data_IF_343561873752
#
_entry.id   IF_343561873752
#
_cell.length_a   1.000
_cell.length_b   1.000
_cell.length_c   1.000
_cell.angle_alpha   90.00
_cell.angle_beta   90.00
_cell.angle_gamma   90.00
#
_symmetry.space_group_name_H-M   'P 1'
#
loop_
_entity.id
_entity.type
_entity.pdbx_description
1 polymer ?
#
# COMPACT_ATOMS: atom_id res chain seq x y z
N UNK A 1 17.75 10.93 28.50
CA UNK A 1 17.31 10.37 29.89
C UNK A 1 16.70 8.88 29.01
N UNK A 2 17.51 7.94 29.03
CA UNK A 2 16.98 6.48 28.42
C UNK A 2 16.29 5.65 29.20
N UNK A 3 15.58 4.19 28.65
CA UNK A 3 14.98 3.30 29.44
C UNK A 3 15.73 3.05 30.46
N UNK A 4 16.87 2.67 30.58
CA UNK A 4 18.24 2.33 31.26
C UNK A 4 18.19 3.06 33.04
N UNK A 5 18.43 4.36 32.20
CA UNK A 5 18.11 5.49 33.84
C UNK A 5 16.87 5.27 34.43
N UNK A 6 15.82 5.25 34.04
CA UNK A 6 14.18 5.33 34.78
C UNK A 6 14.21 4.00 35.18
N UNK A 7 14.58 2.69 34.74
CA UNK A 7 14.74 1.57 35.43
C UNK A 7 15.53 1.44 36.59
N UNK A 8 16.99 2.47 36.46
CA UNK A 8 17.62 2.55 37.82
C UNK A 8 17.18 3.60 38.55
N UNK A 9 16.20 4.13 38.64
CA UNK A 9 15.39 5.41 39.03
C UNK A 9 14.99 4.50 40.49
N UNK A 10 15.16 4.70 41.68
CA UNK A 10 14.14 4.17 42.58
C UNK A 10 12.80 4.79 42.58
N UNK A 11 12.56 5.92 41.83
CA UNK A 11 10.72 6.27 41.51
C UNK A 11 11.13 6.22 39.33
N UNK A 12 10.75 5.32 39.26
CA UNK A 12 11.00 5.18 37.51
C UNK A 12 9.84 6.57 36.67
N UNK A 13 8.55 6.41 38.02
CA UNK A 13 7.50 7.30 37.44
C UNK A 13 7.91 8.68 37.27
N UNK A 14 8.61 9.60 38.47
CA UNK A 14 9.14 10.99 38.61
C UNK A 14 9.88 11.11 37.53
N UNK A 15 10.54 10.27 36.89
CA UNK A 15 11.85 10.27 36.01
C UNK A 15 11.56 11.14 34.90
N UNK A 16 12.05 12.22 34.58
CA UNK A 16 11.76 12.83 33.32
C UNK A 16 12.35 12.59 31.94
N UNK A 17 11.81 11.98 31.22
CA UNK A 17 12.07 11.66 29.66
C UNK A 17 12.04 12.60 28.61
N UNK A 18 12.75 12.55 27.92
CA UNK A 18 13.04 13.88 26.84
C UNK A 18 12.95 13.11 25.49
N UNK A 19 12.66 11.45 25.54
CA UNK A 19 12.76 10.52 25.00
C UNK A 19 11.13 10.92 23.67
N UNK A 20 10.64 11.08 22.58
CA UNK A 20 9.62 11.05 21.82
C UNK A 20 8.58 9.45 21.87
N UNK A 21 7.58 9.71 22.29
CA UNK A 21 6.67 8.13 21.78
C UNK A 21 6.11 8.33 20.59
N UNK A 22 6.47 7.37 19.94
CA UNK A 22 5.76 7.73 18.81
C UNK A 22 4.34 7.12 18.54
N UNK A 23 3.38 7.58 18.27
CA UNK A 23 2.13 6.90 17.61
C UNK A 23 1.65 6.82 16.46
N UNK A 24 1.17 5.99 15.70
CA UNK A 24 0.88 5.48 14.32
C UNK A 24 -0.13 4.95 14.33
N UNK A 25 -1.14 5.14 13.13
CA UNK A 25 -2.32 4.88 12.53
C UNK A 25 -1.58 3.37 12.35
N UNK A 26 -3.00 1.89 12.34
CA UNK A 26 -2.62 0.73 11.68
C UNK A 26 -3.67 1.19 10.00
N UNK A 27 -2.51 1.47 8.93
CA UNK A 27 -2.61 2.06 7.56
C UNK A 27 -3.20 3.04 7.72
N UNK A 28 -3.09 4.50 8.09
CA UNK A 28 -4.21 5.27 7.81
C UNK A 28 -4.79 5.91 6.85
N UNK A 29 -3.80 5.50 5.89
CA UNK A 29 -4.61 5.50 4.44
C UNK A 29 -6.41 4.46 4.40
N UNK A 30 -6.40 3.89 4.90
CA UNK A 30 -7.53 2.47 4.62
C UNK A 30 -8.02 3.26 5.55
N UNK A 31 -8.17 3.89 7.26
CA UNK A 31 -8.29 4.23 8.23
C UNK A 31 -9.43 5.58 7.42
N UNK A 32 -8.55 6.28 6.73
CA UNK A 32 -9.69 7.09 6.32
C UNK A 32 -10.69 7.01 4.89
N UNK A 33 -10.52 5.76 4.22
CA UNK A 33 -11.66 4.99 3.35
C UNK A 33 -12.43 4.39 3.92
N UNK A 34 -12.40 3.90 4.91
CA UNK A 34 -12.85 3.19 6.17
C UNK A 34 -14.35 4.03 7.02
N UNK A 35 -13.59 5.08 6.84
CA UNK A 35 -14.20 6.64 7.55
C UNK A 35 -15.29 7.07 6.51
N UNK A 36 -14.96 7.70 5.39
CA UNK A 36 -15.53 8.26 4.17
C UNK A 36 -16.36 7.13 4.02
N UNK A 37 -16.43 5.98 3.74
CA UNK A 37 -16.98 4.78 3.24
C UNK A 37 -18.38 4.61 4.23
N UNK A 38 -17.93 4.74 5.29
CA UNK A 38 -18.57 4.25 6.84
C UNK A 38 -18.87 2.59 6.59
N UNK A 39 -17.52 2.45 6.21
CA UNK A 39 -16.98 0.37 6.37
C UNK A 39 -17.11 0.33 7.58
N UNK A 40 -18.62 -0.80 8.04
CA UNK A 40 -17.96 -1.19 9.50
C UNK A 40 -16.58 -2.23 9.28
N UNK A 41 -17.22 -3.35 8.73
CA UNK A 41 -15.96 -4.38 8.64
C UNK A 41 -14.57 -3.91 7.98
N UNK A 42 -14.47 -2.63 7.01
CA UNK A 42 -13.04 -1.94 6.98
C UNK A 42 -12.64 -1.44 8.28
N UNK A 43 -13.67 -0.64 8.95
CA UNK A 43 -13.12 0.03 9.72
C UNK A 43 -13.05 -1.36 11.39
N UNK A 44 -13.21 -2.14 11.18
CA UNK A 44 -12.75 -2.99 12.61
C UNK A 44 -11.16 -3.58 11.83
N UNK A 45 -11.22 -4.12 10.69
CA UNK A 45 -9.84 -4.21 9.75
C UNK A 45 -8.68 -3.31 10.25
N UNK A 46 -8.79 -2.37 10.34
CA UNK A 46 -7.89 -1.09 10.54
C UNK A 46 -8.10 -0.19 11.91
N UNK A 47 -8.82 -0.70 13.44
CA UNK A 47 -8.78 -0.48 14.18
C UNK A 47 -9.38 0.87 14.78
N UNK A 48 -10.76 1.04 13.77
CA UNK A 48 -11.24 2.26 14.23
C UNK A 48 -12.53 2.32 14.87
N UNK A 49 -13.17 0.31 14.89
CA UNK A 49 -13.84 -0.21 16.23
C UNK A 49 -13.46 -0.77 17.26
N UNK A 50 -13.47 0.11 18.33
CA UNK A 50 -12.83 -0.66 19.24
C UNK A 50 -12.77 -1.97 19.52
N UNK A 51 -12.09 -2.80 19.94
CA UNK A 51 -11.59 -4.46 19.55
C UNK A 51 -10.82 -4.91 20.94
N UNK A 52 -10.61 -5.88 21.29
CA UNK A 52 -9.89 -5.99 22.95
C UNK A 52 -8.69 -6.17 22.62
N UNK A 53 -7.95 -6.61 21.10
CA UNK A 53 -6.67 -6.60 20.18
C UNK A 53 -6.24 -5.54 19.59
N UNK A 54 -5.65 -5.43 19.07
CA UNK A 54 -5.28 -4.53 17.93
C UNK A 54 -5.26 -5.40 16.19
N UNK A 55 -6.26 -5.48 15.94
CA UNK A 55 -6.47 -6.34 14.51
C UNK A 55 -5.27 -6.01 13.45
N UNK A 56 -4.63 -6.49 13.02
CA UNK A 56 -3.43 -6.26 12.03
C UNK A 56 -3.87 -6.72 10.44
N UNK A 57 -4.68 -5.55 9.70
CA UNK A 57 -4.72 -5.55 7.92
C UNK A 57 -3.95 -6.50 7.30
N UNK A 58 -2.50 -6.45 7.62
CA UNK A 58 -1.34 -6.92 6.44
C UNK A 58 -1.89 -8.37 6.91
N UNK A 59 -1.93 -8.80 7.93
CA UNK A 59 -2.20 -10.13 7.94
C UNK A 59 -3.34 -10.67 7.31
N UNK A 60 -4.15 -10.07 8.03
CA UNK A 60 -6.00 -10.34 7.18
C UNK A 60 -5.42 -10.13 5.43
N UNK A 61 -4.72 -9.57 5.12
CA UNK A 61 -4.65 -9.67 4.00
C UNK A 61 -3.61 -10.48 3.22
N UNK A 62 -2.55 -11.16 3.98
CA UNK A 62 -1.51 -11.93 3.73
C UNK A 62 -2.45 -13.47 3.52
N UNK A 63 -3.18 -13.55 4.66
CA UNK A 63 -4.10 -14.94 4.56
C UNK A 63 -5.25 -15.50 3.34
N UNK A 64 -5.58 -14.27 3.04
CA UNK A 64 -6.79 -13.74 2.06
C UNK A 64 -5.37 -14.42 0.66
N UNK A 65 -4.63 -13.37 0.62
CA UNK A 65 -3.54 -13.77 -0.48
C UNK A 65 -3.17 -15.16 -0.63
N UNK A 66 -2.78 -16.00 0.60
CA UNK A 66 -2.84 -17.26 1.00
C UNK A 66 -3.76 -18.54 0.49
N UNK A 67 -5.27 -18.02 0.75
CA UNK A 67 -6.02 -18.78 0.30
C UNK A 67 -6.20 -18.96 -0.83
N UNK A 68 -6.64 -17.58 -1.87
CA UNK A 68 -6.27 -17.30 -3.39
C UNK A 68 -5.38 -17.81 -3.77
N UNK A 69 -4.05 -18.06 -3.40
CA UNK A 69 -2.87 -18.93 -4.48
C UNK A 69 -3.13 -20.30 -4.09
N UNK A 70 -3.12 -21.04 -2.97
CA UNK A 70 -3.66 -22.47 -2.39
C UNK A 70 -4.63 -23.01 -3.59
N UNK A 71 -6.09 -22.00 -3.53
CA UNK A 71 -6.70 -22.78 -4.89
C UNK A 71 -6.42 -22.33 -6.24
N UNK A 72 -5.58 -21.51 -6.60
CA UNK A 72 -5.09 -21.39 -8.03
C UNK A 72 -3.70 -22.24 -8.00
N UNK A 73 -3.33 -22.84 -7.32
CA UNK A 73 -2.13 -24.06 -7.08
C UNK A 73 -2.83 -24.94 -7.28
N UNK A 74 -4.23 -25.39 -6.79
CA UNK A 74 -4.68 -27.01 -7.46
C UNK A 74 -5.24 -26.60 -8.84
N UNK A 75 -5.04 -25.91 -9.29
CA UNK A 75 -5.63 -25.86 -11.05
C UNK A 75 -4.57 -26.46 -11.89
N UNK A 76 -4.99 -26.99 -13.29
CA UNK A 76 -4.08 -27.45 -14.25
C UNK A 76 -2.82 -26.32 -14.58
N UNK A 77 -2.01 -25.93 -15.00
CA UNK A 77 -1.04 -25.70 -15.59
C UNK A 77 -1.10 -25.39 -16.86
N UNK A 78 -1.49 -26.81 -17.33
CA UNK A 78 -1.53 -26.54 -18.88
C UNK A 78 -3.09 -25.82 -19.45
N UNK A 79 -3.91 -25.37 -18.21
CA UNK A 79 -5.21 -24.42 -18.83
C UNK A 79 -4.88 -23.29 -17.96
N UNK A 80 -4.41 -23.44 -16.85
CA UNK A 80 -4.22 -21.91 -16.24
C UNK A 80 -2.88 -21.61 -15.80
N UNK A 81 -2.17 -20.70 -16.27
CA UNK A 81 -0.80 -20.53 -16.33
C UNK A 81 -0.26 -19.80 -15.03
N UNK A 82 -0.80 -19.16 -13.95
CA UNK A 82 -0.78 -19.01 -13.01
C UNK A 82 -1.24 -19.96 -11.92
N UNK A 83 -1.38 -21.45 -11.67
CA UNK A 83 -0.93 -22.14 -11.33
C UNK A 83 0.14 -22.85 -10.77
N UNK A 84 1.12 -22.73 -12.16
CA UNK A 84 2.26 -22.61 -11.56
C UNK A 84 3.32 -21.97 -10.90
N UNK A 85 2.80 -20.80 -10.94
CA UNK A 85 3.03 -19.62 -10.16
C UNK A 85 2.68 -19.41 -8.51
N UNK A 86 1.28 -19.79 -8.82
CA UNK A 86 1.15 -20.29 -7.12
C UNK A 86 1.65 -21.21 -6.65
N UNK A 87 1.88 -22.44 -7.11
CA UNK A 87 2.36 -23.51 -6.47
C UNK A 87 4.18 -22.99 -6.19
N UNK A 88 4.60 -21.98 -6.89
CA UNK A 88 6.53 -21.43 -6.61
C UNK A 88 6.49 -20.56 -5.27
N UNK A 89 5.04 -19.55 -5.42
CA UNK A 89 5.25 -18.87 -4.27
C UNK A 89 3.85 -19.06 -3.30
N UNK A 90 3.25 -19.79 -3.14
CA UNK A 90 2.24 -19.66 -2.16
C UNK A 90 3.13 -20.04 -0.02
N UNK A 91 3.99 -20.40 -0.47
CA UNK A 91 4.79 -20.79 1.06
C UNK A 91 5.35 -19.42 1.08
N UNK A 92 5.37 -18.64 0.43
CA UNK A 92 6.36 -16.69 0.37
C UNK A 92 5.36 -16.08 1.06
N UNK A 93 4.01 -16.62 1.10
CA UNK A 93 3.26 -15.32 1.48
C UNK A 93 2.94 -15.12 2.74
N UNK A 94 3.51 -14.09 3.40
CA UNK A 94 3.34 -13.82 4.73
C UNK A 94 2.84 -11.79 4.75
N UNK A 95 2.65 -11.41 6.00
CA UNK A 95 2.51 -10.23 6.55
C UNK A 95 3.59 -9.04 5.70
N UNK A 96 4.99 -9.53 5.77
CA UNK A 96 6.02 -8.83 5.02
C UNK A 96 6.17 -8.44 3.52
N UNK A 97 5.82 -9.64 3.10
CA UNK A 97 5.48 -9.16 1.32
C UNK A 97 4.51 -8.90 1.11
N UNK A 98 3.56 -8.38 1.54
CA UNK A 98 1.79 -7.83 1.07
C UNK A 98 2.18 -6.20 1.98
N UNK A 99 2.82 -6.40 2.58
CA UNK A 99 2.65 -4.90 3.90
C UNK A 99 2.78 -3.31 3.20
N UNK A 100 3.96 -3.39 2.46
CA UNK A 100 4.23 -2.37 1.54
C UNK A 100 3.46 -2.34 0.75
N UNK A 101 3.01 -3.09 -0.31
CA UNK A 101 2.19 -3.08 -1.34
C UNK A 101 0.75 -2.69 -0.59
N UNK A 102 -0.19 -3.12 -0.23
CA UNK A 102 -1.22 -3.08 0.71
C UNK A 102 -0.92 -1.26 1.24
N UNK A 103 -0.10 -0.53 1.76
CA UNK A 103 0.20 0.11 2.34
C UNK A 103 0.46 1.19 1.65
N UNK A 104 0.82 1.37 0.08
CA UNK A 104 1.05 2.32 -0.95
C UNK A 104 0.27 2.50 -1.93
N UNK A 105 -0.75 1.45 -1.76
CA UNK A 105 -1.92 0.83 -3.02
C UNK A 105 -3.08 2.09 -2.20
N UNK A 106 -3.27 2.43 -1.02
CA UNK A 106 -4.33 3.67 -0.61
C UNK A 106 -4.05 4.90 -1.10
N UNK A 107 -2.57 4.41 -1.57
CA UNK A 107 -2.08 6.37 -2.31
C UNK A 107 -1.64 6.28 -3.27
N UNK A 108 -2.36 5.51 -4.56
CA UNK A 108 -2.64 5.29 -5.51
C UNK A 108 -0.80 5.06 -6.46
N UNK A 109 -0.68 4.04 -5.70
CA UNK A 109 0.01 3.04 -6.41
C UNK A 109 -0.43 2.26 -7.81
N UNK A 110 0.86 2.34 -8.85
CA UNK A 110 -0.03 1.64 -10.24
C UNK A 110 0.19 -0.11 -10.07
N UNK A 111 0.00 -0.76 -10.72
CA UNK A 111 0.20 -1.98 -10.92
C UNK A 111 1.63 -2.92 -11.05
N UNK A 112 2.21 -1.89 -11.65
CA UNK A 112 3.27 -1.78 -12.31
C UNK A 112 4.58 -1.24 -10.83
N UNK A 113 3.92 -0.75 -9.92
CA UNK A 113 5.04 -0.09 -8.58
C UNK A 113 4.58 -0.87 -7.82
N UNK A 114 3.44 -1.95 -7.42
CA UNK A 114 2.41 -3.07 -6.60
C UNK A 114 3.83 -3.97 -6.89
N UNK A 115 4.08 -4.26 -8.32
CA UNK A 115 4.66 -5.57 -8.92
C UNK A 115 6.06 -5.41 -8.78
N UNK A 116 6.77 -4.26 -8.68
CA UNK A 116 8.35 -4.11 -8.45
C UNK A 116 8.56 -3.97 -6.83
N UNK A 117 7.44 -3.59 -5.71
CA UNK A 117 7.70 -3.74 -4.72
C UNK A 117 7.39 -5.36 -4.09
N UNK A 118 6.77 -6.21 -4.78
CA UNK A 118 6.35 -7.62 -4.64
C UNK A 118 7.94 -8.38 -4.80
N UNK A 119 8.45 -8.14 -6.14
CA UNK A 119 9.29 -8.58 -6.69
C UNK A 119 10.58 -8.10 -5.95
N UNK A 120 10.95 -6.95 -4.99
CA UNK A 120 12.17 -6.93 -4.51
C UNK A 120 11.75 -7.57 -2.92
N UNK A 121 10.45 -7.68 -2.84
CA UNK A 121 10.63 -8.74 -1.30
C UNK A 121 10.73 -10.32 -1.52
N UNK A 122 10.58 -10.88 -3.10
CA UNK A 122 10.74 -12.47 -3.43
C UNK A 122 12.31 -12.22 -3.57
N UNK A 123 12.76 -11.15 -4.06
CA UNK A 123 14.51 -10.85 -4.40
C UNK A 123 15.33 -11.57 -3.60
N UNK A 124 14.66 -10.12 -2.18
CA UNK A 124 15.00 -10.92 -1.20
C UNK A 124 15.74 -12.02 -0.19
N UNK A 125 14.20 -12.25 -0.37
CA UNK A 125 14.44 -13.99 0.05
C UNK A 125 15.27 -15.08 -0.99
N UNK A 126 15.48 -14.69 -1.95
CA UNK A 126 16.50 -15.94 -2.90
C UNK A 126 15.87 -17.24 -3.56
N UNK A 127 14.60 -17.68 -2.89
CA UNK A 127 14.10 -18.66 -3.37
C UNK A 127 13.47 -18.88 -4.91
N UNK A 128 13.52 -17.64 -5.57
CA UNK A 128 13.82 -18.00 -7.26
C UNK A 128 14.43 -17.26 -7.74
N UNK A 129 15.02 -18.49 -8.62
CA UNK A 129 16.65 -18.53 -8.89
C UNK A 129 16.64 -17.42 -10.37
N UNK A 130 15.55 -18.09 -10.96
CA UNK A 130 15.31 -17.18 -12.40
C UNK A 130 15.13 -15.70 -12.28
N UNK A 131 15.66 -15.05 -13.19
CA UNK A 131 14.73 -13.42 -12.84
C UNK A 131 13.24 -13.31 -13.92
N UNK A 132 13.32 -14.36 -14.67
CA UNK A 132 11.84 -14.17 -15.42
C UNK A 132 11.05 -14.65 -15.01
N UNK A 133 10.82 -16.05 -14.42
CA UNK A 133 10.54 -16.49 -13.27
C UNK A 133 9.93 -16.03 -11.83
N UNK A 134 11.34 -15.27 -11.34
CA UNK A 134 10.43 -14.12 -10.30
C UNK A 134 9.99 -12.94 -10.72
N UNK A 135 9.76 -12.47 -12.11
CA UNK A 135 9.10 -11.20 -12.53
C UNK A 135 7.63 -11.71 -12.80
N UNK A 136 7.31 -12.99 -13.53
CA UNK A 136 6.28 -13.79 -13.18
C UNK A 136 5.74 -14.07 -12.32
N UNK A 137 6.01 -14.78 -11.64
CA UNK A 137 5.55 -14.62 -10.16
C UNK A 137 5.26 -13.17 -9.17
N UNK A 138 6.06 -12.39 -9.50
CA UNK A 138 5.66 -10.94 -8.87
C UNK A 138 4.50 -10.34 -9.63
N UNK A 139 4.38 -10.36 -11.01
CA UNK A 139 2.86 -9.89 -11.29
C UNK A 139 1.76 -10.61 -11.08
N UNK A 140 1.72 -12.13 -10.81
CA UNK A 140 1.04 -12.88 -9.80
C UNK A 140 0.52 -12.47 -9.08
N UNK A 141 1.38 -12.52 -7.66
CA UNK A 141 1.21 -12.14 -6.69
C UNK A 141 0.82 -10.87 -6.31
N UNK A 142 1.20 -9.49 -7.08
CA UNK A 142 0.36 -8.40 -7.06
C UNK A 142 -0.93 -8.07 -7.77
N UNK A 143 -1.40 -9.20 -8.61
CA UNK A 143 -2.13 -9.04 -9.14
C UNK A 143 -3.46 -10.22 -7.65
N UNK A 144 -3.10 -10.91 -7.27
CA UNK A 144 -3.79 -11.42 -6.37
C UNK A 144 -4.10 -10.72 -4.80
N UNK A 145 -2.49 -9.76 -4.34
CA UNK A 145 -2.71 -8.92 -3.14
C UNK A 145 -3.43 -7.77 -3.71
N UNK A 146 -3.51 -7.36 -4.71
CA UNK A 146 -4.84 -6.26 -5.11
C UNK A 146 -6.09 -6.88 -5.40
N UNK A 147 -6.28 -7.90 -5.64
CA UNK A 147 -7.67 -8.85 -5.47
C UNK A 147 -8.06 -8.99 -3.91
N UNK A 148 -7.62 -9.02 -3.50
CA UNK A 148 -7.45 -9.92 -2.05
C UNK A 148 -7.87 -8.42 -1.60
N UNK A 149 -7.03 -7.41 -1.07
CA UNK A 149 -7.20 -5.67 -0.98
C UNK A 149 -8.38 -5.26 -0.96
N UNK A 150 -9.05 -5.28 -2.28
CA UNK A 150 -10.25 -4.81 -3.27
C UNK A 150 -11.43 -5.81 -2.86
N UNK A 151 -11.38 -7.01 -2.39
CA UNK A 151 -12.32 -7.89 -1.84
C UNK A 151 -12.72 -7.73 -0.63
N UNK A 152 -11.61 -7.13 0.37
CA UNK A 152 -11.73 -6.81 2.23
C UNK A 152 -12.02 -5.21 2.27
N UNK A 153 -11.64 -4.31 1.49
CA UNK A 153 -11.58 -2.65 0.95
C UNK A 153 -12.64 -2.94 0.01
N UNK A 154 -13.94 -3.26 0.31
CA UNK A 154 -14.66 -2.59 -1.41
C UNK A 154 -15.24 -1.18 -1.17
N UNK A 155 -15.40 -0.73 -0.15
CA UNK A 155 -15.94 1.05 -0.04
C UNK A 155 -14.86 1.72 -0.52
N UNK A 156 -13.59 1.13 -0.14
CA UNK A 156 -12.02 2.46 -0.50
C UNK A 156 -11.91 1.77 -1.92
N UNK A 157 -12.51 0.92 -2.61
CA UNK A 157 -12.02 0.91 -3.83
C UNK A 157 -12.84 1.50 -4.65
N UNK A 158 -14.41 1.60 -4.08
CA UNK A 158 -15.25 2.47 -5.04
C UNK A 158 -15.37 4.13 -4.74
N UNK A 159 -14.62 4.12 -3.49
CA UNK A 159 -14.41 6.15 -3.58
C UNK A 159 -13.13 6.21 -4.36
N UNK A 160 -12.34 5.06 -4.32
CA UNK A 160 -10.97 5.60 -5.39
C UNK A 160 -11.26 5.56 -6.73
N UNK A 161 -12.11 4.70 -7.20
CA UNK A 161 -12.65 4.94 -8.39
C UNK A 161 -13.55 5.97 -8.99
N UNK A 162 -14.36 6.56 -7.77
CA UNK A 162 -15.37 7.29 -8.12
C UNK A 162 -14.51 8.93 -8.45
N UNK A 163 -13.43 8.95 -7.26
CA UNK A 163 -12.56 10.19 -7.60
C UNK A 163 -11.61 9.83 -8.47
N UNK A 164 -11.21 8.72 -9.27
CA UNK A 164 -10.26 8.70 -10.33
C UNK A 164 -10.95 9.11 -11.40
N UNK A 165 -12.51 9.07 -11.29
CA UNK A 165 -13.93 9.01 -12.97
C UNK A 165 -13.94 10.52 -12.71
N UNK A 166 -13.73 11.24 -11.84
CA UNK A 166 -14.11 12.58 -11.79
C UNK A 166 -12.56 13.52 -12.16
N UNK A 167 -11.10 13.13 -11.92
CA UNK A 167 -10.47 13.40 -12.21
C UNK A 167 -10.01 13.05 -13.87
N UNK A 168 -10.33 11.85 -14.31
CA UNK A 168 -10.67 11.76 -15.84
C UNK A 168 -11.78 12.82 -16.52
N UNK A 169 -12.65 12.97 -15.69
CA UNK A 169 -13.58 14.55 -16.40
C UNK A 169 -12.77 15.46 -16.99
N UNK A 170 -12.75 16.45 -15.37
CA UNK A 170 -12.02 17.40 -15.00
C UNK A 170 -10.51 17.45 -16.28
N UNK A 171 -9.92 16.99 -16.44
CA UNK A 171 -8.43 16.46 -16.80
C UNK A 171 -9.16 16.42 -18.59
N UNK A 172 -9.85 16.23 -18.86
CA UNK A 172 -10.67 15.89 -19.95
C UNK A 172 -11.46 17.79 -20.52
N UNK A 173 -11.64 18.25 -20.14
CA UNK A 173 -11.73 19.77 -20.02
C UNK A 173 -10.16 20.82 -19.69
N UNK A 174 -9.24 20.51 -19.59
CA UNK A 174 -8.31 20.51 -19.31
C UNK A 174 -8.14 21.46 -18.15
N UNK A 175 -8.37 20.94 -17.42
CA UNK A 175 -8.49 21.91 -15.71
C UNK A 175 -7.77 20.70 -14.79
N UNK A 176 -7.27 21.56 -13.82
CA UNK A 176 -6.18 20.94 -12.96
C UNK A 176 -7.42 20.09 -11.67
N UNK A 177 -7.26 19.62 -11.26
CA UNK A 177 -8.11 18.97 -10.10
C UNK A 177 -7.79 19.72 -9.05
N UNK A 178 -8.55 19.94 -8.82
CA UNK A 178 -8.56 21.26 -7.39
C UNK A 178 -9.87 21.23 -5.83
N UNK A 179 -9.49 20.93 -5.28
CA UNK A 179 -10.16 20.93 -3.68
C UNK A 179 -9.89 22.20 -2.63
N UNK A 180 -10.89 22.71 -1.62
CA UNK A 180 -10.18 23.13 -0.14
C UNK A 180 -10.05 22.08 0.79
N UNK A 181 -9.34 21.93 1.93
CA UNK A 181 -9.30 21.05 2.86
C UNK A 181 -10.38 21.38 3.90
N UNK A 182 -10.46 20.49 4.58
CA UNK A 182 -11.83 20.49 5.65
C UNK A 182 -11.23 21.81 6.72
N UNK A 183 -9.78 22.37 6.94
CA UNK A 183 -9.32 23.25 7.33
C UNK A 183 -8.89 24.78 6.65
N UNK A 184 -10.17 24.47 5.27
CA UNK A 184 -9.72 25.87 4.22
C UNK A 184 -8.68 26.03 4.10
N UNK A 185 -7.34 25.41 3.65
CA UNK A 185 -6.56 25.41 2.57
C UNK A 185 -6.93 25.11 0.81
N UNK A 186 -6.86 25.89 0.38
CA UNK A 186 -7.16 25.33 -1.05
C UNK A 186 -5.47 24.12 -1.77
N UNK A 187 -5.87 23.27 -2.32
CA UNK A 187 -5.06 22.52 -3.02
C UNK A 187 -5.09 22.21 -4.22
N UNK A 188 -4.06 22.14 -5.24
CA UNK A 188 -4.06 22.46 -6.67
C UNK A 188 -3.54 21.16 -7.64
N UNK A 189 -4.00 20.41 -7.91
CA UNK A 189 -2.58 19.49 -8.45
C UNK A 189 -1.83 20.19 -9.83
N UNK A 190 -0.69 19.59 -9.10
CA UNK A 190 0.36 20.69 -10.60
C UNK A 190 0.94 20.04 -11.64
N UNK A 191 -0.08 18.61 -11.94
CA UNK A 191 0.01 17.67 -12.91
C UNK A 191 -0.54 18.54 -14.49
N UNK A 192 0.73 18.59 -15.18
CA UNK A 192 0.58 19.66 -16.45
C UNK A 192 1.49 18.79 -17.52
N UNK A 193 1.71 18.75 -18.59
CA UNK A 193 2.57 18.14 -19.72
C UNK A 193 3.67 19.07 -19.98
N UNK A 194 4.53 19.93 -19.65
CA UNK A 194 5.77 20.30 -19.65
C UNK A 194 6.16 20.22 -20.71
N UNK A 195 5.78 21.14 -21.81
CA UNK A 195 6.86 21.71 -23.07
C UNK A 195 8.44 22.32 -22.70
N UNK A 196 9.03 21.44 -23.47
CA UNK A 196 10.50 21.82 -22.98
C UNK A 196 10.86 23.10 -24.63
N UNK A 197 11.63 23.84 -24.23
CA UNK A 197 11.87 24.92 -25.28
C UNK A 197 14.07 25.21 -25.14
N UNK A 198 14.58 24.97 -26.03
CA UNK A 198 15.68 25.22 -25.95
C UNK A 198 15.70 26.99 -26.06
N UNK A 199 16.54 27.45 -25.33
CA UNK A 199 16.74 29.18 -24.70
C UNK A 199 18.30 28.96 -24.73
N UNK A 200 18.33 30.10 -25.92
CA UNK A 200 19.96 30.23 -26.37
C UNK A 200 20.80 31.24 -24.78
N UNK A 201 21.29 30.50 -24.29
CA UNK A 201 21.78 31.52 -23.45
C UNK A 201 23.42 31.93 -23.51
N UNK A 202 24.07 32.72 -23.50
CA UNK A 202 25.21 33.29 -23.70
C UNK A 202 26.04 32.64 -22.44
N UNK A 203 26.83 31.74 -22.45
CA UNK A 203 27.49 30.87 -21.25
C UNK A 203 28.80 31.35 -21.66
N UNK A 204 29.53 32.52 -22.20
CA UNK A 204 31.10 32.44 -22.08
C UNK A 204 31.50 32.28 -20.69
N UNK A 205 32.00 31.00 -21.01
CA UNK A 205 33.32 30.38 -20.14
C UNK A 205 34.75 31.18 -20.69
N UNK A 206 34.78 32.09 -19.76
CA UNK A 206 36.82 32.65 -19.60
C UNK A 206 37.39 31.32 -19.32
#
# INVERSE_FOLDING_TARGET
>A
MNLTEALRSSSPETTISHIPVHQDGSCNGLQHYAALGKDKLGAIAVNLVAGEKPADVYTGIANRVMEIMRMDAQKDPSVEPDAARARLIVDQVDRKLVKQTVMTSVYGVTYIGAREQIRRRLKERGVIPNDSELFGASCYAAKVTLTALGEMFQAARSIMNWLGDCAKVIACENEPVRWTTPLGLPVVQPYRKLGRHLVGVSVEYS
#
